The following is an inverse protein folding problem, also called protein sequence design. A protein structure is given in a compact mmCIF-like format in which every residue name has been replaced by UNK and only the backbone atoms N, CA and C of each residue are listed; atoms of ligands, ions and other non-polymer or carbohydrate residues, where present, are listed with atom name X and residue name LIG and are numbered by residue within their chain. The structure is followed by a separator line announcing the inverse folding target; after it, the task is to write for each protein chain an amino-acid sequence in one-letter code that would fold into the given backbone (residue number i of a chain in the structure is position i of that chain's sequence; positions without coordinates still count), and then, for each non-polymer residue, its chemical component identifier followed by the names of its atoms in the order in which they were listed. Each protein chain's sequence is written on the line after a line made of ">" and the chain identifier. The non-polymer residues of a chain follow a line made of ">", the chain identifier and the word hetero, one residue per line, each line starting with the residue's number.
data_IF_384194801164
#
_entry.id   IF_384194801164
#
_cell.length_a   1.000
_cell.length_b   1.000
_cell.length_c   1.000
_cell.angle_alpha   90.00
_cell.angle_beta   90.00
_cell.angle_gamma   90.00
#
_symmetry.space_group_name_H-M   'P 1'
#
loop_
_entity.id
_entity.type
_entity.pdbx_description
1 polymer ?
#
# COMPACT_ATOMS: atom_id res chain seq x y z
N UNK A 1 -6.56 10.87 -5.87
CA UNK A 1 -7.02 9.33 -4.93
C UNK A 1 -6.14 9.84 -3.78
N UNK A 2 -6.96 9.51 -2.57
CA UNK A 2 -6.23 9.94 -1.08
C UNK A 2 -5.87 8.85 -0.45
N UNK A 3 -5.07 8.97 0.76
CA UNK A 3 -5.01 7.86 1.75
C UNK A 3 -5.93 7.68 2.25
N UNK A 4 -7.29 7.79 2.66
CA UNK A 4 -8.68 7.45 2.77
C UNK A 4 -9.49 6.27 1.83
N UNK A 5 -9.10 6.31 0.68
CA UNK A 5 -9.11 5.59 -0.57
C UNK A 5 -8.82 3.85 -0.06
N UNK A 6 -10.52 3.40 -0.04
CA UNK A 6 -10.40 1.61 0.40
C UNK A 6 -9.55 1.45 -1.18
N UNK A 7 -9.22 0.52 -1.00
CA UNK A 7 -8.42 -0.41 -2.78
C UNK A 7 -8.72 -2.26 -2.70
N UNK A 8 -9.06 -2.68 -3.58
CA UNK A 8 -9.24 -4.25 -3.25
C UNK A 8 -7.98 -4.93 -2.83
N UNK A 9 -6.98 -4.80 -2.89
CA UNK A 9 -5.52 -5.40 -2.80
C UNK A 9 -4.43 -4.38 -2.40
N UNK A 10 -4.09 -4.22 -1.74
CA UNK A 10 -3.12 -3.84 -0.83
C UNK A 10 -1.62 -4.39 -1.00
N UNK A 11 -0.49 -4.09 -1.40
CA UNK A 11 0.59 -4.78 -0.63
C UNK A 11 1.61 -3.54 -0.60
N UNK A 12 2.16 -3.79 0.97
CA UNK A 12 2.69 -3.03 1.93
C UNK A 12 4.20 -3.79 1.56
N UNK A 13 4.86 -3.12 1.91
CA UNK A 13 6.96 -2.86 2.01
C UNK A 13 6.78 -2.42 2.96
N UNK A 14 7.57 -3.32 4.24
CA UNK A 14 7.70 -2.75 5.61
C UNK A 14 8.65 -3.64 5.79
N UNK A 15 9.36 -2.54 7.07
CA UNK A 15 10.61 -3.12 7.16
C UNK A 15 10.73 -4.74 8.66
N UNK A 16 9.57 -5.29 8.76
CA UNK A 16 9.07 -6.04 9.83
C UNK A 16 9.24 -7.69 9.11
N UNK A 17 8.34 -7.69 8.38
CA UNK A 17 8.29 -8.74 7.15
C UNK A 17 8.05 -8.74 5.37
N UNK A 18 8.43 -7.75 5.48
CA UNK A 18 9.01 -7.50 3.91
C UNK A 18 8.00 -7.44 2.89
N UNK A 19 7.15 -8.10 3.07
CA UNK A 19 5.92 -7.54 2.23
C UNK A 19 4.98 -8.46 2.79
N UNK A 20 3.70 -7.39 3.02
CA UNK A 20 1.90 -8.07 3.88
C UNK A 20 1.37 -7.60 2.21
N UNK A 21 0.27 -8.06 2.61
CA UNK A 21 -1.06 -8.09 1.56
C UNK A 21 -2.34 -7.75 2.33
N UNK A 22 -3.38 -6.64 2.20
CA UNK A 22 -4.25 -6.22 2.21
C UNK A 22 -5.11 -6.43 1.90
N UNK A 23 -6.60 -6.35 2.01
CA UNK A 23 -7.82 -6.89 1.33
C UNK A 23 -8.97 -5.97 1.70
N UNK A 24 -9.22 -4.92 0.66
CA UNK A 24 -10.65 -3.65 1.07
C UNK A 24 -10.52 -2.75 1.86
N UNK A 25 -8.76 -2.77 2.07
CA UNK A 25 -8.36 -1.55 3.25
C UNK A 25 -7.95 -0.10 2.78
N UNK A 26 -7.05 0.97 3.52
CA UNK A 26 -7.03 1.67 2.88
C UNK A 26 -5.33 2.59 3.41
N UNK A 27 -4.54 3.06 2.93
CA UNK A 27 -3.06 3.26 3.44
C UNK A 27 -3.25 3.68 4.93
N UNK A 28 -4.01 4.80 4.92
CA UNK A 28 -4.46 5.59 6.23
C UNK A 28 -4.40 4.28 7.41
N UNK A 29 -5.40 2.99 7.32
CA UNK A 29 -5.60 1.98 8.17
C UNK A 29 -4.02 1.32 8.58
N UNK A 30 -3.56 0.91 7.43
CA UNK A 30 -2.39 0.31 7.44
C UNK A 30 -0.90 1.47 7.91
N UNK A 31 -0.67 2.55 7.19
CA UNK A 31 0.13 3.04 7.49
C UNK A 31 0.86 2.96 9.20
N UNK A 32 2.34 2.77 9.15
CA UNK A 32 2.89 2.83 10.92
C UNK A 32 4.21 3.39 10.55
N UNK A 33 4.73 2.99 11.55
CA UNK A 33 6.50 3.68 11.54
C UNK A 33 7.20 2.94 10.57
N UNK A 34 7.01 1.77 10.37
CA UNK A 34 7.57 0.40 9.74
C UNK A 34 7.33 0.36 8.03
N UNK A 35 6.14 0.91 7.15
CA UNK A 35 5.92 1.07 6.63
C UNK A 35 7.16 1.88 5.67
N UNK A 36 7.39 0.97 4.31
CA UNK A 36 8.10 2.05 3.24
C UNK A 36 7.66 2.10 2.14
N UNK A 37 6.03 1.72 1.59
CA UNK A 37 5.70 1.55 0.45
C UNK A 37 4.46 0.97 0.37
N UNK A 38 3.47 1.53 -0.15
CA UNK A 38 2.64 0.84 -0.74
C UNK A 38 2.06 0.81 -2.40
N UNK A 39 1.69 -0.35 -2.52
CA UNK A 39 1.80 -0.57 -3.96
C UNK A 39 0.05 -1.24 -4.18
N UNK A 40 -1.15 -1.12 -5.20
CA UNK A 40 -2.15 -1.32 -6.21
C UNK A 40 -1.45 -3.02 -6.90
N UNK A 41 -2.19 -4.14 -5.98
CA UNK A 41 -1.85 -4.98 -6.72
C UNK A 41 -2.82 -5.69 -8.06
N UNK A 42 -2.45 -5.08 -8.91
CA UNK A 42 -3.12 -5.20 -10.09
C UNK A 42 -4.03 -7.03 -10.57
N UNK A 43 -5.13 -6.67 -11.02
CA UNK A 43 -5.59 -8.16 -11.75
C UNK A 43 -4.32 -9.15 -12.34
N UNK A 44 -3.77 -8.17 -13.44
CA UNK A 44 -2.56 -8.99 -14.10
C UNK A 44 -1.41 -9.35 -13.33
N UNK A 45 -1.25 -9.60 -12.16
CA UNK A 45 0.05 -9.56 -11.45
C UNK A 45 1.23 -7.97 -11.05
N UNK A 46 0.46 -7.14 -12.08
CA UNK A 46 1.69 -6.29 -11.96
C UNK A 46 1.47 -5.39 -10.70
N UNK A 47 2.06 -4.87 -10.09
CA UNK A 47 2.09 -3.64 -8.89
C UNK A 47 1.97 -2.14 -9.25
N UNK A 48 1.51 -1.29 -9.01
CA UNK A 48 1.35 -0.04 -9.09
C UNK A 48 1.73 0.69 -7.32
N UNK A 49 2.78 1.46 -7.81
CA UNK A 49 3.23 2.29 -6.58
C UNK A 49 2.30 3.74 -6.34
N UNK A 50 1.65 3.39 -5.13
CA UNK A 50 0.95 4.26 -5.41
C UNK A 50 1.39 5.38 -3.52
N UNK A 51 2.14 4.48 -2.77
CA UNK A 51 2.33 5.67 -1.76
C UNK A 51 4.28 5.41 -1.29
N UNK A 52 4.79 6.32 -1.12
CA UNK A 52 6.33 6.20 -0.67
C UNK A 52 6.97 6.98 0.20
N UNK A 53 7.28 6.63 1.53
CA UNK A 53 8.25 7.89 2.13
C UNK A 53 7.43 8.46 2.82
N UNK A 54 6.42 8.41 3.11
CA UNK A 54 5.55 9.75 3.58
C UNK A 54 4.59 10.50 2.80
N UNK A 55 4.56 10.21 1.45
CA UNK A 55 3.56 11.12 0.18
C UNK A 55 2.79 9.59 -0.61
N UNK A 56 2.13 10.08 -1.24
CA UNK A 56 0.74 9.80 -1.73
C UNK A 56 1.52 9.89 -3.28
N UNK A 57 1.59 9.20 -4.28
CA UNK A 57 2.17 9.52 -5.78
C UNK A 57 0.88 9.04 -6.63
N UNK A 58 -0.10 9.44 -6.65
CA UNK A 58 -1.49 9.42 -7.10
C UNK A 58 -2.23 10.47 -7.35
#
# INVERSE_FOLDING_TARGET
>A
VTEETKFDCLVELNDIEGFEIYENDSIRELIDGTSRAFYILNEDKTMTLIWKDGELLV
#
